data_IF_053255710707
#
_entry.id   IF_053255710707
#
_cell.length_a   1.000
_cell.length_b   1.000
_cell.length_c   1.000
_cell.angle_alpha   90.00
_cell.angle_beta   90.00
_cell.angle_gamma   90.00
#
_symmetry.space_group_name_H-M   'P 1'
#
loop_
_entity.id
_entity.type
_entity.pdbx_description
1 polymer ?
#
# COMPACT_ATOMS: atom_id res chain seq x y z
N UNK A 1 -15.84 18.93 32.45
CA UNK A 1 -17.49 18.36 33.13
C UNK A 1 -18.38 19.51 33.23
N UNK A 2 -19.73 19.39 33.06
CA UNK A 2 -20.61 20.03 32.69
C UNK A 2 -20.92 20.87 34.00
N UNK A 3 -21.24 22.28 33.47
CA UNK A 3 -21.85 23.20 34.98
C UNK A 3 -22.94 22.46 35.31
N UNK A 4 -22.97 22.12 36.23
CA UNK A 4 -24.20 21.99 36.97
C UNK A 4 -25.56 23.16 37.19
N UNK A 5 -26.55 22.40 36.80
CA UNK A 5 -27.56 24.04 36.90
C UNK A 5 -28.46 23.36 37.83
N UNK A 6 -29.03 24.05 38.44
CA UNK A 6 -29.67 23.71 39.75
C UNK A 6 -31.56 23.70 39.12
N UNK A 7 -32.38 23.05 39.47
CA UNK A 7 -34.03 22.46 39.26
C UNK A 7 -34.74 23.25 40.03
N UNK A 8 -34.37 23.87 40.85
CA UNK A 8 -35.01 25.02 42.16
C UNK A 8 -35.19 23.91 42.99
N UNK A 9 -36.08 24.41 44.32
CA UNK A 9 -37.41 23.60 45.12
C UNK A 9 -37.77 23.43 44.43
N UNK A 10 -38.36 21.65 45.04
CA UNK A 10 -40.14 21.28 44.34
C UNK A 10 -40.52 21.50 45.87
N UNK A 11 -41.57 22.03 45.26
CA UNK A 11 -42.90 22.20 46.98
C UNK A 11 -43.35 21.11 47.02
N UNK A 12 -43.75 20.68 47.93
CA UNK A 12 -44.66 19.73 48.27
C UNK A 12 -45.89 19.87 49.38
N UNK A 13 -46.51 19.65 49.34
CA UNK A 13 -48.21 19.67 50.64
C UNK A 13 -47.74 20.29 51.95
N UNK A 14 -48.56 20.75 52.66
CA UNK A 14 -47.93 20.86 54.28
C UNK A 14 -47.74 19.85 54.92
N UNK A 15 -47.96 18.12 54.22
CA UNK A 15 -47.51 16.99 55.14
C UNK A 15 -46.42 16.38 54.12
N UNK A 16 -45.59 17.10 53.18
CA UNK A 16 -44.30 16.57 52.81
C UNK A 16 -44.54 15.46 52.01
N UNK A 17 -46.14 14.89 51.80
CA UNK A 17 -46.02 13.69 50.64
C UNK A 17 -46.84 13.76 49.29
N UNK A 18 -47.05 14.56 49.08
CA UNK A 18 -47.59 15.09 47.43
C UNK A 18 -46.89 16.38 46.65
N UNK A 19 -46.28 16.14 45.66
CA UNK A 19 -45.76 16.95 44.99
C UNK A 19 -47.46 18.14 44.65
N UNK A 20 -47.32 19.62 44.80
CA UNK A 20 -48.43 20.31 44.51
C UNK A 20 -48.90 20.62 43.02
N UNK A 21 -47.44 20.21 41.86
CA UNK A 21 -47.13 20.90 40.81
C UNK A 21 -47.38 18.99 40.05
N UNK A 22 -47.87 18.33 39.99
CA UNK A 22 -47.86 16.80 39.49
C UNK A 22 -48.42 16.81 37.81
N UNK A 23 -48.95 17.90 36.97
CA UNK A 23 -48.85 18.11 36.09
C UNK A 23 -48.04 18.57 35.11
N UNK A 24 -47.01 19.42 35.57
CA UNK A 24 -46.22 20.67 35.14
C UNK A 24 -44.72 19.73 35.12
N UNK A 25 -44.17 19.28 33.58
CA UNK A 25 -43.06 19.12 33.42
C UNK A 25 -42.25 20.52 33.51
N UNK A 26 -41.61 20.08 34.80
CA UNK A 26 -39.96 20.83 35.21
C UNK A 26 -39.00 20.60 34.37
N UNK A 27 -38.76 21.77 33.78
CA UNK A 27 -37.36 21.70 31.94
C UNK A 27 -35.98 22.25 32.89
N UNK A 28 -35.48 21.70 32.80
CA UNK A 28 -33.60 22.43 32.74
C UNK A 28 -32.78 22.77 31.73
N UNK A 29 -32.00 23.50 31.27
CA UNK A 29 -31.55 23.55 30.38
C UNK A 29 -29.86 23.79 31.19
N UNK A 30 -28.53 23.15 30.11
CA UNK A 30 -27.68 22.96 30.68
C UNK A 30 -26.43 23.31 29.51
N UNK A 31 -25.38 23.67 29.19
CA UNK A 31 -24.02 24.20 28.54
C UNK A 31 -24.13 23.22 27.57
N UNK A 32 -24.27 23.17 25.95
CA UNK A 32 -24.06 22.31 25.14
C UNK A 32 -23.08 21.54 25.28
N UNK A 33 -23.04 20.10 25.75
CA UNK A 33 -21.88 19.61 25.51
C UNK A 33 -21.94 18.05 25.09
N UNK A 34 -21.37 17.87 24.16
CA UNK A 34 -21.57 16.44 23.67
C UNK A 34 -21.49 15.18 25.22
N UNK A 35 -22.04 14.29 25.26
CA UNK A 35 -22.32 13.33 25.98
C UNK A 35 -23.03 12.48 25.88
N UNK A 36 -22.28 10.90 26.33
CA UNK A 36 -23.13 9.49 25.86
C UNK A 36 -24.23 9.15 27.31
N UNK A 37 -23.87 9.96 28.67
CA UNK A 37 -24.77 9.69 29.46
C UNK A 37 -24.77 11.22 29.96
N UNK A 38 -26.14 11.48 31.30
CA UNK A 38 -26.60 12.27 31.82
C UNK A 38 -26.69 11.79 33.10
N UNK A 39 -25.69 12.47 34.28
CA UNK A 39 -26.04 11.96 35.28
C UNK A 39 -26.53 12.79 36.25
N UNK A 40 -27.84 12.18 37.01
CA UNK A 40 -28.83 12.93 37.64
C UNK A 40 -28.07 12.86 39.20
N UNK A 41 -27.87 13.36 40.06
CA UNK A 41 -27.46 13.59 41.47
C UNK A 41 -28.53 13.88 42.58
N UNK A 42 -29.22 13.41 43.09
CA UNK A 42 -29.81 13.85 44.12
C UNK A 42 -29.50 14.34 45.03
N UNK A 43 -29.52 15.66 45.43
CA UNK A 43 -28.32 16.90 46.65
C UNK A 43 -28.93 16.16 48.07
N UNK A 44 -30.63 16.52 48.02
CA UNK A 44 -31.17 16.51 49.31
C UNK A 44 -32.47 15.84 48.89
N UNK A 45 -33.39 14.93 49.55
CA UNK A 45 -34.74 14.31 49.74
C UNK A 45 -35.51 14.60 50.97
N UNK A 46 -36.84 14.09 50.80
CA UNK A 46 -37.86 14.28 52.04
C UNK A 46 -37.83 12.92 52.10
N UNK A 47 -38.53 13.18 54.00
CA UNK A 47 -39.41 11.69 54.29
C UNK A 47 -39.17 12.02 56.02
N UNK A 48 -39.96 10.73 56.82
CA UNK A 48 -40.01 10.90 57.99
C UNK A 48 -37.89 11.26 58.47
N UNK A 49 -37.15 11.33 57.99
CA UNK A 49 -35.85 12.01 58.64
C UNK A 49 -35.67 12.46 57.10
N UNK A 50 -34.84 13.00 57.16
CA UNK A 50 -33.80 14.82 56.43
C UNK A 50 -33.26 13.28 55.47
N UNK A 51 -33.07 13.27 53.54
CA UNK A 51 -32.60 12.42 53.14
C UNK A 51 -33.30 10.88 52.56
N UNK A 52 -34.56 10.90 53.48
CA UNK A 52 -34.94 9.40 53.22
C UNK A 52 -35.66 9.03 51.90
N UNK A 53 -35.87 9.82 50.94
CA UNK A 53 -36.54 9.12 49.86
C UNK A 53 -37.04 10.04 48.96
N UNK A 54 -36.49 9.87 47.75
CA UNK A 54 -37.01 10.56 46.44
C UNK A 54 -37.20 9.41 45.30
N UNK A 55 -38.47 9.78 44.83
CA UNK A 55 -39.16 9.11 43.69
C UNK A 55 -39.19 10.34 42.21
N UNK A 56 -38.44 9.54 41.17
CA UNK A 56 -38.60 10.60 39.89
C UNK A 56 -39.87 8.98 38.99
N UNK A 57 -40.85 9.69 38.40
CA UNK A 57 -41.86 9.39 37.79
C UNK A 57 -41.21 8.72 36.23
N UNK A 58 -40.76 9.80 35.83
CA UNK A 58 -40.39 10.31 33.96
C UNK A 58 -39.11 11.14 33.98
N UNK A 59 -38.13 10.77 33.35
CA UNK A 59 -37.49 11.42 33.12
C UNK A 59 -37.19 11.66 31.30
N UNK A 60 -36.61 12.76 31.08
CA UNK A 60 -36.96 13.13 29.50
C UNK A 60 -35.66 13.89 29.11
N UNK A 61 -34.77 13.08 27.97
CA UNK A 61 -33.61 14.02 27.83
C UNK A 61 -33.75 14.34 26.59
N UNK A 62 -33.76 15.55 26.19
CA UNK A 62 -33.66 16.48 25.15
C UNK A 62 -32.22 17.21 24.50
N UNK A 63 -32.28 16.58 23.10
CA UNK A 63 -30.85 16.94 22.25
C UNK A 63 -30.87 16.31 21.11
N UNK A 64 -29.75 17.20 20.46
CA UNK A 64 -29.55 16.79 18.93
C UNK A 64 -28.94 15.44 19.28
N UNK A 65 -29.03 14.22 18.73
CA UNK A 65 -28.17 12.93 17.95
C UNK A 65 -26.67 13.96 17.13
N UNK A 66 -25.53 14.26 18.02
CA UNK A 66 -24.42 14.13 17.29
C UNK A 66 -23.63 13.37 16.52
N UNK A 67 -23.16 13.02 15.31
CA UNK A 67 -23.12 11.83 14.78
C UNK A 67 -21.42 11.98 15.95
N UNK A 68 -20.61 10.18 15.86
CA UNK A 68 -19.20 9.79 16.16
C UNK A 68 -18.86 11.15 15.36
N UNK A 69 -17.11 11.43 16.00
CA UNK A 69 -16.22 12.11 15.08
C UNK A 69 -15.32 11.16 14.31
N UNK A 70 -15.56 11.48 13.33
CA UNK A 70 -14.64 11.09 11.92
C UNK A 70 -13.56 10.70 12.27
N UNK A 71 -12.92 9.82 12.20
CA UNK A 71 -11.55 9.26 12.15
C UNK A 71 -10.52 9.55 10.96
N UNK A 72 -9.42 10.38 11.22
CA UNK A 72 -8.89 11.06 9.97
C UNK A 72 -7.94 10.37 10.25
N UNK A 73 -6.84 9.89 10.78
CA UNK A 73 -5.68 9.64 11.09
C UNK A 73 -4.62 9.04 10.40
N UNK A 74 -5.53 7.97 9.62
CA UNK A 74 -5.11 6.66 8.71
C UNK A 74 -5.00 7.71 7.54
N UNK A 75 -5.99 8.30 7.06
CA UNK A 75 -5.80 8.93 5.76
C UNK A 75 -4.87 10.24 5.55
N UNK A 76 -4.51 10.76 7.11
CA UNK A 76 -3.85 11.73 7.00
C UNK A 76 -2.01 11.22 6.81
N UNK A 77 -2.29 9.98 7.50
CA UNK A 77 -0.80 9.47 7.76
C UNK A 77 -0.26 8.71 5.92
N UNK A 78 -1.37 8.20 5.45
CA UNK A 78 -1.22 7.79 4.24
C UNK A 78 -1.06 9.15 2.84
N UNK A 79 -1.72 10.09 3.13
CA UNK A 79 -0.99 11.14 2.47
C UNK A 79 0.32 11.98 3.28
N UNK A 80 0.57 12.05 4.23
CA UNK A 80 2.18 12.16 4.52
C UNK A 80 3.07 11.09 3.91
N UNK A 81 2.96 9.61 4.16
CA UNK A 81 3.63 8.87 3.85
C UNK A 81 3.55 9.40 1.86
N UNK A 82 2.91 9.13 1.04
CA UNK A 82 2.89 9.23 0.07
C UNK A 82 4.01 10.51 -0.34
N UNK A 83 3.23 12.02 0.16
CA UNK A 83 4.08 12.98 -0.15
C UNK A 83 5.59 13.00 0.26
N UNK A 84 6.00 12.11 1.51
CA UNK A 84 7.07 12.03 2.11
C UNK A 84 8.00 11.22 0.63
N UNK A 85 7.45 10.10 0.27
CA UNK A 85 8.03 9.64 -1.35
C UNK A 85 8.18 10.39 -2.04
N UNK A 86 7.70 10.78 -2.31
CA UNK A 86 7.94 12.11 -3.58
C UNK A 86 9.19 12.63 -3.16
N UNK A 87 8.75 13.77 -2.36
CA UNK A 87 9.57 14.89 -1.49
C UNK A 87 10.98 14.19 -1.76
N UNK A 88 11.58 13.02 -0.87
CA UNK A 88 12.76 12.40 -1.04
C UNK A 88 12.72 11.51 -2.22
N UNK A 89 12.36 11.67 -3.76
CA UNK A 89 12.64 10.99 -4.64
C UNK A 89 12.61 9.56 -4.89
N UNK A 90 11.55 8.74 -3.57
CA UNK A 90 11.57 7.58 -3.50
C UNK A 90 10.49 7.54 -4.86
N UNK A 91 9.92 8.38 -4.83
CA UNK A 91 8.59 8.20 -5.75
C UNK A 91 8.43 9.09 -7.08
N UNK A 92 8.99 8.93 -8.01
CA UNK A 92 9.39 10.02 -9.04
C UNK A 92 8.77 9.63 -10.34
N UNK A 93 7.62 10.24 -10.64
CA UNK A 93 6.81 10.50 -12.33
C UNK A 93 7.40 9.97 -13.18
N UNK A 94 8.68 10.23 -13.19
CA UNK A 94 9.34 9.53 -14.63
C UNK A 94 9.29 8.34 -14.66
N UNK A 95 9.33 7.24 -13.30
CA UNK A 95 9.59 5.77 -13.53
C UNK A 95 8.24 5.40 -13.83
N UNK A 96 7.48 6.14 -13.83
CA UNK A 96 5.93 5.59 -14.37
C UNK A 96 5.18 5.92 -15.14
N UNK A 97 3.97 5.09 -15.90
CA UNK A 97 3.48 5.82 -16.58
C UNK A 97 2.23 7.17 -16.66
N UNK A 98 2.61 8.00 -17.69
CA UNK A 98 1.75 9.07 -17.00
C UNK A 98 0.18 9.02 -16.78
N UNK A 99 -0.79 7.97 -17.05
CA UNK A 99 -2.01 7.46 -16.73
C UNK A 99 -1.90 7.20 -15.31
N UNK A 100 -0.71 6.04 -14.97
CA UNK A 100 -0.84 5.39 -13.39
C UNK A 100 -0.51 6.56 -12.67
N UNK A 101 0.61 7.81 -13.10
CA UNK A 101 0.94 8.70 -11.86
C UNK A 101 0.06 9.71 -11.91
N UNK A 102 -1.04 10.08 -12.67
CA UNK A 102 -1.88 11.01 -12.93
C UNK A 102 -3.31 10.04 -12.09
N UNK A 103 -3.61 8.67 -11.65
CA UNK A 103 -4.29 8.39 -11.47
C UNK A 103 -4.01 8.76 -9.36
N UNK A 104 -2.90 8.46 -9.61
CA UNK A 104 -2.20 8.92 -7.98
C UNK A 104 -2.27 10.25 -7.68
N UNK A 105 -1.98 10.66 -8.22
CA UNK A 105 -1.90 12.54 -7.98
C UNK A 105 -3.47 12.45 -7.92
N UNK A 106 -4.54 12.19 -8.79
CA UNK A 106 -5.90 12.58 -8.72
C UNK A 106 -6.52 12.09 -7.34
N UNK A 107 -5.50 11.00 -6.62
CA UNK A 107 -6.36 10.41 -5.43
C UNK A 107 -5.77 11.13 -4.29
N UNK A 108 -4.56 11.21 -4.69
CA UNK A 108 -4.14 12.97 -3.57
C UNK A 108 -4.70 13.68 -3.27
N UNK A 109 -5.01 14.64 -4.51
CA UNK A 109 -6.21 15.66 -4.30
C UNK A 109 -7.57 15.07 -3.99
N UNK A 110 -8.00 14.29 -3.96
CA UNK A 110 -9.12 13.79 -3.65
C UNK A 110 -9.35 13.30 -2.15
N UNK A 111 -7.93 12.96 -1.43
CA UNK A 111 -7.62 12.72 -0.16
C UNK A 111 -8.21 13.81 0.67
N UNK A 112 -6.67 14.30 0.20
CA UNK A 112 -6.86 16.07 1.14
C UNK A 112 -8.00 17.00 1.25
N UNK A 113 -8.77 16.35 0.20
CA UNK A 113 -10.20 17.27 0.16
C UNK A 113 -11.00 17.05 1.25
N UNK A 114 -10.91 15.56 1.53
CA UNK A 114 -12.13 14.70 2.06
C UNK A 114 -11.19 15.16 3.82
N UNK A 115 -9.90 15.32 3.53
CA UNK A 115 -9.29 15.49 4.98
C UNK A 115 -10.03 16.73 6.02
N UNK A 116 -9.60 17.62 4.51
CA UNK A 116 -9.98 19.00 4.77
C UNK A 116 -11.39 19.33 5.16
N UNK A 117 -12.18 18.48 4.56
CA UNK A 117 -13.73 18.53 4.90
C UNK A 117 -14.51 18.13 6.40
N UNK A 118 -14.59 19.40 7.06
CA UNK A 118 -15.44 19.35 8.58
C UNK A 118 -16.84 18.66 8.56
N UNK A 119 -17.42 18.31 7.25
CA UNK A 119 -18.55 17.62 6.84
C UNK A 119 -18.39 15.93 6.62
N UNK A 120 -17.37 15.87 6.14
CA UNK A 120 -16.72 14.15 6.00
C UNK A 120 -17.50 13.00 6.59
N UNK A 121 -18.06 12.58 6.23
CA UNK A 121 -18.46 11.36 6.30
C UNK A 121 -17.54 10.09 6.90
N UNK A 122 -17.21 8.84 8.19
CA UNK A 122 -16.31 8.14 8.11
C UNK A 122 -16.08 7.25 6.73
N UNK A 123 -17.95 6.93 6.26
CA UNK A 123 -17.39 6.07 4.27
C UNK A 123 -16.69 6.97 3.46
N UNK A 124 -16.45 8.05 3.59
CA UNK A 124 -16.00 9.07 2.84
C UNK A 124 -14.38 9.18 3.03
N UNK A 125 -14.03 9.26 3.86
CA UNK A 125 -12.83 9.10 4.72
C UNK A 125 -11.98 7.57 4.64
N UNK A 126 -12.90 6.38 4.60
CA UNK A 126 -12.67 5.27 4.54
C UNK A 126 -12.36 4.64 2.88
N UNK A 127 -13.23 5.68 1.88
CA UNK A 127 -12.97 5.58 0.44
C UNK A 127 -11.89 6.73 -0.56
N UNK A 128 -11.73 7.55 0.28
CA UNK A 128 -10.22 8.32 0.04
C UNK A 128 -9.04 7.10 0.52
N UNK A 129 -9.28 6.61 1.64
CA UNK A 129 -8.15 5.71 2.28
C UNK A 129 -7.75 4.82 0.74
N UNK A 130 -8.67 3.90 0.82
CA UNK A 130 -8.83 2.90 0.00
C UNK A 130 -8.30 3.35 -1.81
N UNK A 131 -8.79 4.81 -1.71
CA UNK A 131 -8.35 5.14 -3.17
C UNK A 131 -7.01 5.46 -3.62
N UNK A 132 -6.90 5.89 -2.26
CA UNK A 132 -5.29 6.25 -2.29
C UNK A 132 -4.12 5.23 -2.06
N UNK A 133 -4.51 4.14 -0.95
CA UNK A 133 -4.01 2.81 -1.18
C UNK A 133 -3.78 2.12 -2.71
N UNK A 134 -4.82 1.86 -3.12
CA UNK A 134 -5.05 1.51 -4.57
C UNK A 134 -4.29 2.15 -5.68
N UNK A 135 -4.07 3.67 -6.01
CA UNK A 135 -3.86 3.60 -6.56
C UNK A 135 -1.67 4.08 -6.45
N UNK A 136 -1.89 4.24 -5.29
CA UNK A 136 -0.32 3.74 -5.18
C UNK A 136 0.28 2.49 -5.39
N UNK A 137 -0.74 1.42 -5.39
CA UNK A 137 -0.04 0.21 -5.34
C UNK A 137 -0.53 -0.41 -6.99
N UNK A 138 -1.33 0.14 -7.58
CA UNK A 138 -1.31 0.43 -9.55
C UNK A 138 -0.62 1.18 -9.98
N UNK A 139 0.49 2.01 -9.53
CA UNK A 139 1.62 2.40 -10.33
C UNK A 139 2.30 1.45 -11.26
N UNK A 140 2.15 1.91 -12.58
CA UNK A 140 2.79 0.95 -13.41
C UNK A 140 4.03 1.45 -14.18
N UNK A 141 5.13 0.66 -13.90
CA UNK A 141 6.65 1.51 -14.49
C UNK A 141 6.65 1.82 -15.98
N UNK A 142 7.18 2.71 -16.43
CA UNK A 142 7.37 2.78 -17.88
C UNK A 142 8.60 1.75 -18.52
N UNK A 143 7.52 1.36 -19.53
CA UNK A 143 8.05 0.38 -20.63
C UNK A 143 9.55 0.94 -20.61
N UNK A 144 10.45 0.24 -21.20
CA UNK A 144 11.45 0.65 -21.89
C UNK A 144 11.15 0.50 -23.44
N UNK A 145 11.26 1.04 -24.20
CA UNK A 145 10.67 0.35 -25.69
C UNK A 145 11.57 -0.39 -26.42
N UNK A 146 11.55 -1.47 -26.85
CA UNK A 146 13.04 -2.11 -27.91
C UNK A 146 12.89 -0.95 -28.81
N UNK A 147 14.12 -1.32 -29.48
CA UNK A 147 14.83 -0.33 -30.44
C UNK A 147 15.99 -1.31 -31.24
N UNK A 148 15.54 -1.47 -32.61
CA UNK A 148 16.11 -2.11 -33.42
C UNK A 148 17.15 -1.02 -33.92
N UNK A 149 18.78 -1.82 -33.95
CA UNK A 149 20.37 -1.11 -34.09
C UNK A 149 20.23 0.09 -33.46
N UNK A 150 19.66 0.62 -32.13
CA UNK A 150 19.91 1.42 -31.45
C UNK A 150 21.77 2.45 -31.68
N UNK A 151 21.50 3.62 -31.89
CA UNK A 151 22.47 4.57 -32.27
C UNK A 151 23.23 4.73 -30.84
N UNK A 152 24.49 5.13 -30.29
CA UNK A 152 25.50 5.64 -29.31
C UNK A 152 24.39 6.52 -28.34
N UNK A 153 23.88 7.64 -29.58
CA UNK A 153 22.83 8.32 -28.20
C UNK A 153 21.96 8.14 -27.74
N UNK A 154 20.56 7.11 -28.11
CA UNK A 154 19.66 5.89 -27.60
C UNK A 154 20.64 5.36 -26.43
N UNK A 155 21.69 4.87 -26.11
CA UNK A 155 22.51 3.75 -25.57
C UNK A 155 22.43 4.96 -24.37
N UNK A 156 23.31 5.87 -24.83
CA UNK A 156 23.24 6.90 -23.76
C UNK A 156 21.97 7.67 -23.29
N UNK A 157 21.34 7.60 -23.42
CA UNK A 157 19.85 8.10 -22.81
C UNK A 157 19.47 7.16 -21.58
N UNK A 158 19.30 5.83 -22.16
CA UNK A 158 19.24 4.36 -21.68
C UNK A 158 20.01 4.11 -20.02
N UNK A 159 21.22 4.41 -20.67
CA UNK A 159 22.45 4.46 -19.48
C UNK A 159 21.78 5.69 -18.43
N UNK A 160 21.31 6.47 -19.18
CA UNK A 160 21.11 8.07 -17.85
C UNK A 160 20.15 7.97 -17.08
N UNK A 161 18.86 7.05 -17.66
CA UNK A 161 17.65 6.61 -17.22
C UNK A 161 18.04 5.46 -16.08
N UNK A 162 18.82 4.11 -16.35
CA UNK A 162 18.89 3.39 -15.85
C UNK A 162 19.84 3.57 -14.54
N UNK A 163 20.44 5.00 -14.20
CA UNK A 163 21.28 5.27 -13.31
C UNK A 163 20.39 6.30 -12.49
N UNK A 164 19.15 6.92 -13.20
CA UNK A 164 18.18 7.71 -12.32
C UNK A 164 16.88 6.68 -11.63
N UNK A 165 17.36 5.22 -11.94
CA UNK A 165 15.85 3.81 -11.55
C UNK A 165 16.23 4.05 -9.85
N UNK A 166 15.42 4.22 -9.39
CA UNK A 166 15.15 3.86 -8.20
C UNK A 166 15.28 2.22 -8.15
N UNK A 167 16.02 1.84 -6.53
CA UNK A 167 16.89 0.82 -6.32
C UNK A 167 16.35 0.50 -5.28
N UNK A 168 15.93 1.33 -4.20
CA UNK A 168 16.09 0.94 -2.93
C UNK A 168 14.51 0.15 -2.44
N UNK A 169 14.66 -0.89 -1.24
CA UNK A 169 13.75 -2.02 -1.46
C UNK A 169 14.00 -3.11 -2.32
N UNK A 170 14.77 -3.04 -3.53
CA UNK A 170 15.45 -3.81 -4.55
C UNK A 170 16.30 -4.51 -4.00
N UNK A 171 16.02 -5.85 -4.30
CA UNK A 171 17.18 -7.07 -4.18
C UNK A 171 18.53 -6.71 -4.41
N UNK A 172 19.80 -7.21 -3.74
CA UNK A 172 21.18 -7.17 -3.89
C UNK A 172 21.25 -7.71 -5.26
N UNK A 173 20.98 -9.19 -5.86
CA UNK A 173 21.24 -9.24 -7.02
C UNK A 173 20.38 -8.82 -8.14
N UNK A 174 19.40 -8.11 -8.10
CA UNK A 174 18.33 -7.28 -9.38
C UNK A 174 19.39 -6.52 -9.12
N UNK A 175 19.81 -5.42 -7.96
CA UNK A 175 20.11 -3.74 -8.39
C UNK A 175 22.11 -4.78 -8.89
N UNK A 176 22.38 -5.75 -8.27
CA UNK A 176 23.83 -5.65 -9.29
C UNK A 176 23.31 -6.07 -10.39
N UNK A 177 22.43 -6.80 -11.23
CA UNK A 177 22.09 -6.97 -12.29
C UNK A 177 22.06 -5.88 -13.33
N UNK A 178 21.64 -4.90 -12.76
CA UNK A 178 21.66 -3.22 -13.59
C UNK A 178 22.81 -2.84 -13.17
N UNK A 179 23.50 -3.20 -12.50
CA UNK A 179 24.96 -1.98 -12.38
C UNK A 179 25.89 -2.60 -13.32
N UNK A 180 26.06 -4.25 -13.36
CA UNK A 180 26.76 -4.82 -14.90
C UNK A 180 26.15 -4.47 -15.76
N UNK A 181 25.04 -4.19 -15.98
CA UNK A 181 24.29 -3.90 -17.25
C UNK A 181 24.45 -2.45 -17.77
N UNK A 182 24.68 -1.47 -17.00
CA UNK A 182 25.44 -0.52 -16.69
C UNK A 182 26.61 -0.21 -17.34
N UNK A 183 27.24 -0.61 -16.49
CA UNK A 183 28.74 -0.97 -17.03
C UNK A 183 29.30 -1.26 -18.42
N UNK A 184 28.89 -2.41 -18.66
CA UNK A 184 28.47 -3.36 -20.21
C UNK A 184 28.35 -2.06 -21.26
N UNK A 185 27.01 -1.41 -20.87
CA UNK A 185 26.86 -0.26 -21.62
C UNK A 185 27.65 0.94 -21.76
N UNK A 186 28.00 1.62 -20.99
CA UNK A 186 29.30 2.42 -20.62
C UNK A 186 30.78 2.03 -21.34
N UNK A 187 31.19 0.52 -21.22
CA UNK A 187 32.22 0.12 -22.10
C UNK A 187 31.68 0.48 -23.49
N UNK A 188 30.66 -0.24 -24.33
CA UNK A 188 30.52 -0.13 -25.51
C UNK A 188 30.04 1.13 -25.83
N UNK A 189 29.73 2.33 -25.05
CA UNK A 189 30.04 3.46 -25.75
C UNK A 189 31.27 4.40 -25.55
N UNK A 190 32.38 3.98 -24.63
CA UNK A 190 33.57 4.21 -25.28
C UNK A 190 34.32 3.64 -25.94
N UNK A 191 34.10 2.66 -26.44
CA UNK A 191 34.50 2.25 -27.71
C UNK A 191 34.04 2.35 -29.14
N UNK A 192 34.98 3.67 -29.61
CA UNK A 192 35.15 4.28 -30.64
C UNK A 192 34.35 3.27 -32.08
N UNK A 193 34.92 2.02 -32.42
CA UNK A 193 34.58 0.84 -32.60
C UNK A 193 33.61 0.01 -32.69
N UNK A 194 32.70 0.35 -31.62
CA UNK A 194 31.90 -0.43 -31.32
C UNK A 194 30.59 -0.48 -32.24
N UNK A 195 30.50 -2.49 -32.49
CA UNK A 195 29.75 -2.68 -33.71
C UNK A 195 28.06 -2.40 -33.26
N UNK A 196 27.23 -2.60 -34.26
CA UNK A 196 25.59 -2.43 -34.40
C UNK A 196 25.72 -3.92 -33.04
N UNK A 197 25.68 -4.65 -33.38
CA UNK A 197 25.39 -6.04 -32.44
C UNK A 197 25.76 -5.44 -30.88
N UNK A 198 27.04 -5.01 -30.95
CA UNK A 198 27.61 -4.85 -29.15
C UNK A 198 26.44 -3.78 -28.73
N UNK A 199 25.92 -2.38 -29.37
CA UNK A 199 25.04 -1.27 -29.17
C UNK A 199 23.62 -2.28 -28.77
N UNK A 200 23.17 -2.77 -29.75
CA UNK A 200 21.84 -3.51 -29.60
C UNK A 200 21.81 -4.51 -28.48
N UNK A 201 23.04 -5.63 -28.25
CA UNK A 201 23.40 -6.13 -27.08
C UNK A 201 23.69 -5.33 -25.63
N UNK A 202 23.66 -4.58 -25.49
CA UNK A 202 24.00 -3.51 -24.37
C UNK A 202 22.74 -2.51 -24.17
N UNK A 203 22.04 -2.26 -24.95
CA UNK A 203 20.54 -1.59 -24.79
C UNK A 203 19.40 -2.75 -24.27
N UNK A 204 19.29 -3.63 -25.08
CA UNK A 204 18.79 -5.15 -24.77
C UNK A 204 19.02 -5.28 -23.07
N UNK A 205 20.24 -5.71 -22.82
CA UNK A 205 20.44 -5.82 -21.76
C UNK A 205 20.20 -5.10 -20.36
N UNK A 206 20.08 -3.56 -20.77
CA UNK A 206 20.20 -2.83 -19.50
C UNK A 206 18.56 -2.60 -19.64
N UNK A 207 17.54 -2.69 -20.92
CA UNK A 207 15.94 -2.54 -21.18
C UNK A 207 16.06 -3.70 -19.81
N UNK A 208 16.22 -5.05 -20.09
CA UNK A 208 16.10 -6.32 -19.43
C UNK A 208 16.34 -6.27 -17.92
N UNK A 209 17.53 -5.61 -17.51
CA UNK A 209 17.82 -5.38 -16.64
C UNK A 209 17.16 -4.30 -15.39
N UNK A 210 16.22 -2.93 -16.46
CA UNK A 210 15.75 -1.74 -15.86
C UNK A 210 14.17 -2.85 -15.64
N UNK A 211 14.00 -3.73 -16.30
CA UNK A 211 12.62 -4.25 -16.16
C UNK A 211 12.55 -5.58 -15.51
N UNK A 212 13.64 -6.01 -14.79
CA UNK A 212 13.81 -6.84 -14.09
C UNK A 212 14.28 -7.00 -12.50
N UNK A 213 13.91 -5.63 -11.94
CA UNK A 213 14.19 -5.02 -10.66
C UNK A 213 13.51 -6.01 -9.86
N UNK A 214 13.77 -6.49 -8.94
CA UNK A 214 12.67 -7.36 -8.03
C UNK A 214 12.66 -6.38 -6.60
N UNK A 215 11.44 -6.59 -5.74
CA UNK A 215 11.29 -5.95 -4.62
C UNK A 215 12.15 -7.15 -3.79
N UNK A 216 13.10 -6.48 -2.87
CA UNK A 216 13.56 -7.35 -1.47
C UNK A 216 11.97 -8.12 -1.01
N UNK A 217 12.22 -8.96 -0.65
CA UNK A 217 11.00 -9.78 0.17
C UNK A 217 10.66 -8.96 1.14
N UNK A 218 9.57 -8.14 1.33
CA UNK A 218 9.00 -7.01 2.19
C UNK A 218 8.19 -8.32 2.95
N UNK A 219 9.14 -8.99 4.05
CA UNK A 219 8.54 -9.97 4.54
C UNK A 219 7.10 -9.17 5.21
N UNK A 220 5.88 -9.24 4.72
CA UNK A 220 4.38 -8.68 5.11
C UNK A 220 3.83 -10.00 4.99
N UNK A 221 3.61 -10.35 6.31
CA UNK A 221 2.98 -11.66 6.98
C UNK A 221 1.38 -10.73 7.25
N UNK A 222 0.52 -10.63 7.11
CA UNK A 222 -0.35 -9.35 7.17
C UNK A 222 -1.29 -9.71 6.94
N UNK A 223 -2.59 -10.83 5.67
CA UNK A 223 -3.22 -10.74 5.35
C UNK A 223 -4.53 -11.83 6.38
N UNK A 224 -4.37 -11.56 7.57
CA UNK A 224 -5.42 -12.26 8.78
C UNK A 224 -7.02 -12.30 7.98
N UNK A 225 -6.61 -13.75 6.81
CA UNK A 225 -8.18 -13.87 6.19
C UNK A 225 -9.25 -14.23 7.19
N UNK A 226 -9.87 -13.22 7.71
CA UNK A 226 -10.94 -13.45 8.40
C UNK A 226 -11.80 -14.95 7.85
N UNK A 227 -12.01 -15.63 8.94
CA UNK A 227 -12.63 -17.34 8.63
C UNK A 227 -13.72 -17.30 8.58
N UNK A 228 -14.58 -17.61 7.57
CA UNK A 228 -16.06 -17.46 7.60
C UNK A 228 -16.56 -18.93 8.15
N UNK A 229 -17.07 -19.21 9.08
CA UNK A 229 -17.81 -20.13 9.61
C UNK A 229 -18.67 -21.41 9.00
N UNK A 230 -18.45 -22.09 8.76
CA UNK A 230 -18.97 -22.83 7.87
C UNK A 230 -18.96 -24.48 8.52
N UNK A 231 -19.91 -25.07 9.17
CA UNK A 231 -20.56 -25.86 9.90
C UNK A 231 -21.18 -27.13 8.52
N UNK A 232 -19.88 -28.18 8.87
CA UNK A 232 -20.11 -29.55 7.69
C UNK A 232 -19.48 -30.75 8.78
N UNK A 233 -19.87 -31.64 9.62
CA UNK A 233 -19.69 -32.68 10.01
C UNK A 233 -20.19 -33.60 8.97
N UNK A 234 -19.34 -34.79 8.60
CA UNK A 234 -19.60 -35.91 8.73
C UNK A 234 -19.20 -36.57 7.66
N UNK A 235 -18.16 -37.96 7.66
CA UNK A 235 -17.65 -39.31 7.39
C UNK A 235 -17.68 -39.77 5.92
N UNK A 236 -16.51 -40.67 6.49
CA UNK A 236 -16.49 -41.74 5.40
C UNK A 236 -15.44 -42.30 4.45
N UNK A 237 -14.58 -42.92 4.99
CA UNK A 237 -13.58 -43.79 4.70
C UNK A 237 -13.30 -44.65 3.20
N UNK A 238 -11.87 -45.11 3.41
CA UNK A 238 -11.32 -46.01 2.62
C UNK A 238 -11.10 -46.12 0.93
N UNK A 239 -10.48 -46.61 0.62
CA UNK A 239 -9.08 -47.23 0.21
C UNK A 239 -8.75 -47.71 -0.92
N UNK A 240 -7.86 -47.70 -1.63
CA UNK A 240 -7.89 -48.42 -3.19
C UNK A 240 -6.69 -48.29 -3.38
N UNK A 241 -4.99 -48.74 -3.11
CA UNK A 241 -4.33 -49.19 -4.54
C UNK A 241 -4.44 -50.37 -4.23
N UNK A 242 -4.41 -51.25 -6.26
CA UNK A 242 -2.27 -50.70 -6.48
C UNK A 242 -1.94 -51.01 -8.01
N UNK A 243 -0.77 -50.71 -8.07
CA UNK A 243 0.13 -50.91 -8.81
C UNK A 243 -0.50 -52.28 -10.81
N UNK A 244 0.35 -51.27 -11.84
CA UNK A 244 1.33 -51.73 -13.00
C UNK A 244 0.32 -51.22 -14.39
N UNK A 245 1.11 -50.77 -15.19
CA UNK A 245 2.60 -51.05 -15.75
C UNK A 245 2.93 -49.97 -16.71
N UNK A 246 4.27 -50.62 -16.71
CA UNK A 246 5.14 -49.69 -18.42
C UNK A 246 4.93 -49.12 -19.17
N UNK A 247 5.79 -48.29 -20.02
CA UNK A 247 5.98 -47.71 -21.09
C UNK A 247 5.65 -46.36 -21.69
N UNK A 248 6.59 -45.40 -21.86
CA UNK A 248 8.01 -45.04 -23.10
C UNK A 248 8.32 -43.83 -23.56
N UNK A 249 9.35 -43.61 -23.18
CA UNK A 249 9.62 -41.89 -23.43
C UNK A 249 11.31 -41.62 -23.01
N UNK A 250 11.74 -41.84 -23.60
CA UNK A 250 13.54 -41.52 -23.90
C UNK A 250 13.47 -40.03 -23.71
N UNK A 251 14.92 -39.84 -22.91
CA UNK A 251 15.70 -38.69 -23.51
C UNK A 251 16.97 -38.87 -22.70
N UNK A 252 17.78 -38.75 -23.12
CA UNK A 252 19.37 -38.69 -23.08
C UNK A 252 19.92 -37.11 -22.38
N UNK A 253 20.54 -37.71 -21.26
CA UNK A 253 21.47 -36.51 -21.01
C UNK A 253 22.28 -36.28 -22.03
N UNK A 254 22.69 -34.77 -22.33
CA UNK A 254 23.46 -34.54 -23.41
C UNK A 254 23.19 -32.86 -23.08
N UNK A 255 24.05 -31.98 -22.44
CA UNK A 255 23.80 -30.29 -22.11
C UNK A 255 24.32 -29.76 -24.10
N UNK A 256 23.47 -29.38 -24.43
CA UNK A 256 23.78 -28.32 -25.75
C UNK A 256 23.54 -26.98 -25.50
N UNK A 257 24.35 -26.29 -25.49
CA UNK A 257 24.33 -24.59 -25.52
C UNK A 257 23.90 -24.23 -26.56
N UNK A 258 23.11 -23.30 -27.04
CA UNK A 258 22.39 -22.84 -28.02
C UNK A 258 23.58 -22.32 -28.91
N UNK A 259 23.69 -22.66 -29.80
CA UNK A 259 24.91 -21.96 -30.95
C UNK A 259 24.64 -21.00 -31.10
N UNK A 260 25.48 -19.90 -31.37
CA UNK A 260 25.10 -18.65 -31.84
C UNK A 260 25.60 -18.33 -33.38
N UNK A 261 24.85 -18.61 -34.07
CA UNK A 261 24.86 -18.00 -35.51
C UNK A 261 23.34 -19.22 -36.38
N UNK A 262 22.46 -18.58 -36.75
CA UNK A 262 21.81 -18.05 -37.91
C UNK A 262 20.29 -17.60 -37.90
N UNK A 263 19.91 -16.79 -38.56
CA UNK A 263 18.58 -15.92 -38.51
C UNK A 263 17.20 -16.63 -38.49
N UNK A 264 16.93 -16.81 -37.67
CA UNK A 264 15.19 -16.92 -37.34
C UNK A 264 14.24 -15.91 -35.80
N UNK A 265 13.67 -15.95 -36.40
CA UNK A 265 12.52 -15.17 -35.65
C UNK A 265 12.50 -16.15 -34.18
N UNK A 266 12.35 -15.44 -32.61
CA UNK A 266 11.49 -15.36 -31.98
C UNK A 266 11.20 -16.96 -31.12
N UNK A 267 11.66 -17.31 -29.99
CA UNK A 267 10.85 -17.80 -28.79
C UNK A 267 11.83 -17.45 -27.32
N UNK A 268 11.25 -16.33 -26.61
CA UNK A 268 11.17 -16.03 -25.38
C UNK A 268 10.96 -17.30 -24.46
N UNK A 269 12.14 -18.55 -23.64
CA UNK A 269 11.38 -18.89 -22.60
C UNK A 269 12.56 -18.76 -21.28
N UNK A 270 11.53 -18.32 -20.69
CA UNK A 270 11.95 -17.95 -18.86
C UNK A 270 13.22 -18.82 -17.86
N UNK A 271 13.45 -18.15 -17.08
CA UNK A 271 13.96 -18.86 -15.66
C UNK A 271 15.26 -19.72 -15.53
N UNK A 272 16.35 -18.96 -15.19
CA UNK A 272 17.62 -19.89 -14.12
C UNK A 272 18.33 -19.24 -14.23
N UNK A 273 18.93 -18.29 -13.33
CA UNK A 273 20.68 -18.04 -12.83
C UNK A 273 21.26 -17.21 -13.23
N UNK A 274 20.98 -16.03 -13.17
CA UNK A 274 21.54 -14.83 -13.30
C UNK A 274 23.37 -14.66 -13.30
N UNK A 275 23.96 -15.77 -13.33
CA UNK A 275 25.19 -16.10 -13.15
C UNK A 275 26.43 -16.13 -13.68
N UNK A 276 26.14 -15.86 -15.12
CA UNK A 276 27.49 -16.48 -16.27
C UNK A 276 27.13 -16.08 -17.21
N UNK A 277 27.03 -14.83 -17.79
CA UNK A 277 27.46 -13.43 -18.51
C UNK A 277 28.49 -13.25 -18.59
N UNK A 278 29.02 -12.52 -17.49
CA UNK A 278 30.14 -11.38 -17.12
C UNK A 278 31.21 -12.08 -16.90
N UNK A 279 31.89 -13.38 -17.55
CA UNK A 279 33.34 -13.82 -17.87
C UNK A 279 33.90 -13.63 -19.10
N UNK A 280 33.13 -13.64 -20.50
CA UNK A 280 33.49 -14.09 -21.49
C UNK A 280 33.82 -12.27 -22.23
N UNK A 281 33.72 -11.23 -22.12
CA UNK A 281 34.26 -10.16 -22.55
C UNK A 281 34.78 -9.07 -21.96
N UNK A 282 35.03 -9.30 -20.69
CA UNK A 282 35.90 -8.53 -19.73
C UNK A 282 37.07 -8.95 -20.04
N UNK A 283 37.84 -9.91 -21.11
CA UNK A 283 38.75 -10.61 -20.56
C UNK A 283 39.85 -10.25 -21.72
N UNK A 284 39.45 -9.43 -22.62
CA UNK A 284 40.25 -8.51 -23.67
C UNK A 284 40.85 -7.41 -23.89
N UNK A 285 40.87 -6.79 -22.50
CA UNK A 285 41.68 -5.43 -22.50
C UNK A 285 42.48 -5.12 -21.33
N UNK A 286 43.29 -6.47 -20.59
CA UNK A 286 44.31 -5.75 -19.86
C UNK A 286 45.53 -6.66 -19.83
N UNK A 287 45.91 -6.56 -21.16
CA UNK A 287 48.01 -6.61 -21.36
C UNK A 287 48.04 -5.75 -22.80
N UNK A 288 48.48 -4.73 -23.13
CA UNK A 288 49.61 -4.06 -24.01
C UNK A 288 49.80 -2.58 -23.55
N UNK A 289 49.91 -2.06 -22.69
CA UNK A 289 51.41 -0.83 -22.22
C UNK A 289 52.58 -1.29 -21.59
N UNK A 290 54.00 -1.47 -22.26
CA UNK A 290 55.24 -1.15 -21.45
C UNK A 290 56.04 -2.25 -22.07
N UNK A 291 56.77 -1.84 -23.42
CA UNK A 291 58.01 -2.11 -24.25
C UNK A 291 58.21 -0.75 -25.10
N UNK A 292 59.45 -0.10 -24.66
CA UNK A 292 60.17 0.77 -25.23
C UNK A 292 61.41 1.12 -23.75
#
# INVERSE_FOLDING_TARGET
>A
MGTAASMGTFAFDNDGRVLTDRGDWKQMSFGAARGRYVTVKVIHAGGGNVDAYCSLAELKFYGTAVPDPVAKDDLATAIEKVAAEVAAGDLKAGDYTEASWTALENALASARAILSDENATQGEVDQALRALESARGALEKTPVAPVENPTKKQLKALVKQAKETDTRGKTAESVKALTDAITYAEDVLGDENASDTQLQAAYDQLKLAIESLKDADSGNQGGSGNQGSGNGSNGGNQAGKPAGDKAQGSKKNGSAIPNTGDQTAATVATVGGLGAIIAAIGAFFHRRSKAK
#
